data_IF_862873270577
#
_entry.id   IF_862873270577
#
_cell.length_a   1.000
_cell.length_b   1.000
_cell.length_c   1.000
_cell.angle_alpha   90.00
_cell.angle_beta   90.00
_cell.angle_gamma   90.00
#
_symmetry.space_group_name_H-M   'P 1'
#
loop_
_entity.id
_entity.type
_entity.pdbx_description
1 polymer ?
#
# COMPACT_ATOMS: atom_id res chain seq x y z
N UNK A 1 -1.02 21.62 2.07
CA UNK A 1 -1.46 21.14 3.66
C UNK A 1 -0.86 19.30 3.79
N UNK A 2 -0.32 19.02 5.21
CA UNK A 2 0.15 18.51 5.25
C UNK A 2 -0.66 16.77 5.53
N UNK A 3 -0.27 15.72 5.22
CA UNK A 3 -1.01 14.58 5.52
C UNK A 3 -0.01 13.59 6.37
N UNK A 4 -0.56 12.78 7.53
CA UNK A 4 -0.01 12.05 7.67
C UNK A 4 0.19 10.39 7.14
N UNK A 5 1.31 10.19 6.87
CA UNK A 5 1.71 8.30 6.31
C UNK A 5 1.97 7.81 7.13
N UNK A 6 0.80 6.90 7.64
CA UNK A 6 1.10 6.16 9.04
C UNK A 6 0.72 4.83 8.85
N UNK A 7 2.23 3.83 9.07
CA UNK A 7 2.43 2.61 8.67
C UNK A 7 2.64 1.86 9.82
N UNK A 8 1.42 0.88 10.32
CA UNK A 8 1.43 -0.25 11.22
C UNK A 8 2.70 -1.16 11.26
N UNK A 9 3.40 -1.11 12.07
CA UNK A 9 4.60 -1.46 12.37
C UNK A 9 4.65 -3.31 12.96
N UNK A 10 3.92 -2.81 14.29
CA UNK A 10 3.81 -4.04 15.03
C UNK A 10 2.61 -4.38 14.96
N UNK A 11 2.49 -5.95 15.80
CA UNK A 11 0.75 -5.92 15.60
C UNK A 11 -0.04 -5.58 16.68
N UNK A 12 -1.44 -5.69 16.85
CA UNK A 12 -1.87 -5.26 17.78
C UNK A 12 -2.49 -6.83 18.91
N UNK A 13 -1.92 -7.68 18.51
CA UNK A 13 -2.18 -9.14 18.77
C UNK A 13 -1.83 -9.23 20.50
N UNK A 14 -2.57 -9.58 21.11
CA UNK A 14 -2.47 -9.90 23.21
C UNK A 14 -2.76 -8.27 23.28
N UNK A 15 -3.11 -7.37 22.28
CA UNK A 15 -3.48 -5.76 22.89
C UNK A 15 -5.32 -5.28 23.43
N UNK A 16 -5.51 -4.46 24.34
CA UNK A 16 -6.91 -4.40 25.00
C UNK A 16 -7.63 -4.30 23.50
N UNK A 17 -8.64 -4.53 23.66
CA UNK A 17 -9.32 -3.89 22.59
C UNK A 17 -10.01 -2.49 22.02
N UNK A 18 -9.81 -1.94 22.55
CA UNK A 18 -9.61 -0.47 23.09
C UNK A 18 -7.97 0.05 22.15
N UNK A 19 -7.05 -0.17 22.19
CA UNK A 19 -6.49 -0.43 21.17
C UNK A 19 -6.39 -0.95 19.63
N UNK A 20 -6.97 -1.87 19.47
CA UNK A 20 -7.44 -2.35 18.48
C UNK A 20 -8.36 -1.27 17.83
N UNK A 21 -9.41 -1.55 18.30
CA UNK A 21 -10.60 0.01 18.00
C UNK A 21 -10.25 1.10 17.44
N UNK A 22 -8.89 1.68 18.25
CA UNK A 22 -8.52 3.00 17.78
C UNK A 22 -7.52 2.62 16.49
N UNK A 23 -6.79 1.34 16.15
CA UNK A 23 -6.25 0.68 15.01
C UNK A 23 -7.38 0.92 13.65
N UNK A 24 -8.24 0.37 13.73
CA UNK A 24 -9.58 -0.25 13.05
C UNK A 24 -10.04 1.17 12.38
N UNK A 25 -10.16 2.34 13.64
CA UNK A 25 -10.79 3.63 13.15
C UNK A 25 -9.60 4.32 12.28
N UNK A 26 -8.48 4.18 12.43
CA UNK A 26 -7.15 4.71 11.53
C UNK A 26 -7.01 4.09 10.10
N UNK A 27 -8.08 2.65 9.88
CA UNK A 27 -8.04 2.29 8.70
C UNK A 27 -6.91 0.55 8.88
N UNK A 28 -6.49 0.99 10.00
CA UNK A 28 -5.35 -0.25 9.72
C UNK A 28 -5.61 -1.78 10.36
N UNK A 29 -5.98 -2.60 9.87
CA UNK A 29 -6.02 -4.11 9.72
C UNK A 29 -5.14 -4.97 9.61
N UNK A 30 -4.01 -5.05 8.90
CA UNK A 30 -2.84 -5.73 8.85
C UNK A 30 -1.81 -5.22 8.58
N UNK A 31 -0.39 -5.77 9.47
CA UNK A 31 0.85 -5.49 9.70
C UNK A 31 1.69 -4.75 8.01
N UNK A 32 2.37 -4.02 8.47
CA UNK A 32 2.95 -3.25 7.07
C UNK A 32 1.91 -2.26 5.93
N UNK A 33 0.57 -2.15 6.34
CA UNK A 33 -0.29 -1.80 5.91
C UNK A 33 0.13 0.06 6.22
N UNK A 34 0.13 0.76 5.35
CA UNK A 34 0.03 2.39 5.22
C UNK A 34 -1.06 3.38 4.79
N UNK A 35 -1.51 4.07 5.38
CA UNK A 35 -2.99 4.82 5.53
C UNK A 35 -2.47 6.06 5.78
N UNK A 36 -3.53 7.29 4.54
CA UNK A 36 -2.50 8.76 4.66
C UNK A 36 -3.96 8.92 5.40
N UNK A 37 -3.75 9.93 6.27
CA UNK A 37 -4.89 10.68 6.95
C UNK A 37 -4.92 12.29 6.70
N UNK A 38 -5.37 13.53 6.59
CA UNK A 38 -4.51 15.04 6.78
C UNK A 38 -4.66 15.48 7.99
N UNK A 39 -3.67 16.29 8.27
CA UNK A 39 -2.69 16.51 9.24
C UNK A 39 -4.24 17.41 10.07
N UNK A 40 -4.65 16.41 11.37
CA UNK A 40 -5.46 17.11 11.98
C UNK A 40 -5.05 16.13 13.74
N UNK A 41 -5.47 17.13 14.71
CA UNK A 41 -5.54 16.99 16.38
C UNK A 41 -6.25 15.90 16.34
N UNK A 42 -7.86 15.64 15.92
CA UNK A 42 -7.92 13.91 16.09
C UNK A 42 -7.54 13.18 15.55
N UNK A 43 -6.57 12.88 14.62
CA UNK A 43 -5.74 12.13 13.58
C UNK A 43 -4.82 11.99 15.03
N UNK A 44 -3.75 13.06 15.09
CA UNK A 44 -2.89 13.07 16.13
C UNK A 44 -3.16 12.67 17.18
N UNK A 45 -4.40 12.78 18.13
CA UNK A 45 -4.80 12.35 19.26
C UNK A 45 -4.91 10.14 19.41
N UNK A 46 -5.51 9.94 17.88
CA UNK A 46 -5.81 8.82 17.50
C UNK A 46 -4.27 7.85 17.96
N UNK A 47 -3.09 8.57 16.52
CA UNK A 47 -1.76 8.42 16.37
C UNK A 47 -1.35 7.77 17.80
N UNK A 48 -1.38 9.06 18.56
CA UNK A 48 -0.65 8.99 20.32
C UNK A 48 -1.39 7.71 21.07
N UNK A 49 -2.34 7.14 20.99
CA UNK A 49 -2.82 6.43 21.61
C UNK A 49 -2.13 4.90 21.14
N UNK A 50 -1.63 4.75 20.16
CA UNK A 50 -1.12 3.56 19.43
C UNK A 50 0.59 3.67 18.81
N UNK A 51 1.04 4.83 19.35
CA UNK A 51 2.52 5.06 19.10
C UNK A 51 3.86 4.57 18.82
N UNK A 52 3.37 3.28 19.68
CA UNK A 52 4.38 2.59 19.95
C UNK A 52 4.07 1.18 19.22
N UNK A 53 2.87 0.83 18.27
CA UNK A 53 2.93 0.11 17.24
C UNK A 53 2.78 0.81 15.79
N UNK A 54 3.05 2.19 15.47
CA UNK A 54 2.61 2.70 14.36
C UNK A 54 4.30 3.75 14.19
N UNK A 55 4.71 3.30 12.79
CA UNK A 55 5.37 4.42 12.24
C UNK A 55 4.73 5.54 11.02
N UNK A 56 4.59 7.04 11.70
CA UNK A 56 4.09 8.22 11.25
C UNK A 56 5.25 9.09 10.39
N UNK A 57 5.26 9.12 9.37
CA UNK A 57 5.99 10.20 8.87
C UNK A 57 4.79 11.31 7.68
N UNK A 58 5.36 12.53 7.99
CA UNK A 58 4.64 13.88 7.24
C UNK A 58 5.07 13.60 6.16
N UNK A 59 3.87 13.91 5.10
CA UNK A 59 4.24 14.13 3.77
C UNK A 59 3.15 14.96 3.07
N UNK A 60 3.73 16.06 1.93
CA UNK A 60 3.25 16.59 1.15
C UNK A 60 1.43 16.70 0.92
N UNK A 61 0.93 15.17 0.14
CA UNK A 61 0.26 14.89 -0.50
C UNK A 61 -0.01 13.38 0.07
N UNK A 62 -1.15 12.85 0.03
CA UNK A 62 -1.50 11.20 0.16
C UNK A 62 -1.37 10.59 -1.18
N UNK A 63 -1.17 9.37 -1.29
CA UNK A 63 -1.07 8.24 -2.07
C UNK A 63 -2.15 7.29 -2.01
N UNK A 64 -2.50 7.57 -3.55
CA UNK A 64 -3.15 5.92 -3.81
C UNK A 64 -2.77 4.66 -3.76
N UNK A 65 -3.35 3.32 -3.21
CA UNK A 65 -3.16 2.02 -3.18
C UNK A 65 -2.26 1.76 -4.37
N UNK A 66 -2.23 2.28 -5.53
CA UNK A 66 -1.86 1.89 -6.81
C UNK A 66 -0.51 2.71 -6.82
N UNK A 67 -0.45 3.60 -6.32
CA UNK A 67 0.49 4.86 -6.60
C UNK A 67 1.87 3.79 -5.48
N UNK A 68 1.18 3.43 -4.46
CA UNK A 68 2.24 2.65 -3.19
C UNK A 68 2.65 1.53 -3.71
N UNK A 69 1.76 0.71 -4.24
CA UNK A 69 2.10 -0.51 -5.37
C UNK A 69 2.99 -0.51 -5.97
N UNK A 70 2.64 0.62 -7.17
CA UNK A 70 3.93 0.97 -7.98
C UNK A 70 5.14 1.64 -7.73
N UNK A 71 5.28 1.51 -6.56
CA UNK A 71 6.65 2.41 -5.42
C UNK A 71 7.05 1.05 -5.13
N UNK A 72 6.70 -0.11 -5.03
CA UNK A 72 7.44 -1.47 -4.91
C UNK A 72 7.23 -2.35 -5.90
N UNK A 73 6.89 -1.89 -7.14
CA UNK A 73 7.34 -2.92 -8.50
C UNK A 73 8.43 -2.10 -8.81
N UNK A 74 9.43 -3.10 -8.79
CA UNK A 74 10.65 -3.06 -9.12
C UNK A 74 10.76 -3.17 -11.08
N UNK A 75 11.82 -2.47 -11.85
CA UNK A 75 12.15 -2.82 -13.28
C UNK A 75 11.59 -4.43 -13.15
N UNK A 76 11.04 -4.48 -14.54
CA UNK A 76 11.22 -6.03 -14.64
C UNK A 76 12.61 -6.22 -15.75
N UNK A 77 13.21 -7.30 -15.19
CA UNK A 77 13.96 -7.89 -15.85
C UNK A 77 14.17 -8.23 -17.23
N UNK A 78 13.27 -8.27 -17.97
CA UNK A 78 12.81 -9.04 -19.13
C UNK A 78 12.02 -8.16 -19.97
N UNK A 79 12.21 -8.24 -21.25
CA UNK A 79 11.36 -7.76 -22.15
C UNK A 79 10.55 -8.70 -22.31
N UNK A 80 9.22 -8.78 -23.19
CA UNK A 80 8.52 -9.50 -23.81
C UNK A 80 9.21 -9.10 -25.29
N UNK A 81 9.41 -10.13 -25.90
CA UNK A 81 9.86 -9.60 -27.47
C UNK A 81 8.55 -9.96 -28.66
N UNK A 82 8.07 -10.92 -28.30
CA UNK A 82 6.35 -10.77 -28.99
C UNK A 82 5.25 -11.75 -28.13
N UNK A 83 4.05 -11.52 -28.41
CA UNK A 83 3.42 -11.89 -27.73
C UNK A 83 2.70 -13.43 -27.95
N UNK A 84 2.59 -14.73 -27.43
CA UNK A 84 2.02 -15.98 -27.78
C UNK A 84 1.40 -15.67 -29.00
N UNK A 85 0.35 -14.63 -28.83
CA UNK A 85 -0.76 -14.47 -30.37
C UNK A 85 -0.30 -13.85 -31.53
N UNK A 86 0.72 -13.69 -31.53
CA UNK A 86 1.79 -12.97 -32.43
C UNK A 86 2.52 -13.83 -33.07
N UNK A 87 3.32 -14.59 -31.99
CA UNK A 87 3.71 -15.95 -32.80
C UNK A 87 3.07 -17.22 -33.18
N UNK A 88 1.59 -17.43 -32.27
CA UNK A 88 0.85 -18.01 -33.43
C UNK A 88 0.02 -17.85 -34.18
N UNK A 89 -0.01 -16.34 -34.62
CA UNK A 89 -0.85 -15.78 -35.92
C UNK A 89 0.16 -16.09 -37.16
N UNK A 90 1.65 -15.58 -36.52
CA UNK A 90 2.40 -15.75 -37.88
C UNK A 90 2.26 -17.38 -38.46
N UNK A 91 2.90 -18.07 -37.16
CA UNK A 91 2.87 -19.55 -37.42
C UNK A 91 1.46 -20.04 -38.46
N UNK A 92 0.62 -19.85 -38.30
CA UNK A 92 -0.75 -19.97 -38.86
C UNK A 92 -0.55 -19.11 -40.82
N UNK A 93 -0.21 -18.17 -40.67
CA UNK A 93 0.41 -17.55 -41.69
C UNK A 93 1.67 -17.78 -42.16
N UNK A 94 2.57 -18.60 -41.89
CA UNK A 94 3.58 -19.66 -42.75
C UNK A 94 2.95 -20.57 -42.52
N UNK A 95 2.27 -21.50 -42.40
CA UNK A 95 1.62 -22.76 -42.13
C UNK A 95 0.73 -23.36 -42.98
N UNK A 96 0.30 -21.85 -43.70
CA UNK A 96 -0.66 -21.85 -45.30
C UNK A 96 -2.36 -22.20 -44.88
N UNK A 97 -2.81 -21.40 -43.86
CA UNK A 97 -4.50 -21.88 -43.11
C UNK A 97 -5.11 -20.52 -43.27
#
# INVERSE_FOLDING_TARGET
MSWFRITLHRSAIGLPERTRGVLAALGLRRRSQTVFHPVSQDFAGMIMKVKELVRVQEVDAPKTDAEVKAERQFAPGFWVEKRGKEVMARRGEEDGI
#
